data_IF_609836275014
#
_entry.id   IF_609836275014
#
_cell.length_a   1.000
_cell.length_b   1.000
_cell.length_c   1.000
_cell.angle_alpha   90.00
_cell.angle_beta   90.00
_cell.angle_gamma   90.00
#
_symmetry.space_group_name_H-M   'P 1'
#
loop_
_entity.id
_entity.type
_entity.pdbx_description
1 polymer ?
#
# COMPACT_ATOMS: atom_id res chain seq x y z
N UNK A 1 17.69 76.21 11.26
CA UNK A 1 18.27 74.97 12.10
C UNK A 1 17.43 73.76 11.81
N UNK A 2 16.07 73.69 11.68
CA UNK A 2 15.10 72.57 11.65
C UNK A 2 14.67 72.06 10.54
N UNK A 3 15.12 72.58 9.33
CA UNK A 3 14.59 72.26 7.92
C UNK A 3 15.85 71.47 7.37
N UNK A 4 16.85 71.43 8.01
CA UNK A 4 18.34 70.66 7.47
C UNK A 4 18.22 69.32 8.17
N UNK A 5 17.76 69.46 9.31
CA UNK A 5 18.06 68.06 10.25
C UNK A 5 16.90 67.60 9.60
N UNK A 6 15.42 67.81 9.14
CA UNK A 6 15.02 66.67 8.75
C UNK A 6 14.95 66.19 7.32
N UNK A 7 15.91 67.22 6.42
CA UNK A 7 16.12 66.62 5.53
C UNK A 7 17.46 65.26 5.29
N UNK A 8 18.50 65.90 6.65
CA UNK A 8 19.26 63.96 6.74
C UNK A 8 18.61 63.50 7.42
N UNK A 9 17.62 63.46 8.27
CA UNK A 9 16.86 62.39 8.41
C UNK A 9 16.23 61.20 7.27
N UNK A 10 15.00 61.72 6.87
CA UNK A 10 15.17 61.43 5.57
C UNK A 10 16.08 60.60 4.66
N UNK A 11 17.40 61.09 4.28
CA UNK A 11 18.18 60.35 3.11
C UNK A 11 18.89 59.23 4.46
N UNK A 12 18.38 59.50 5.95
CA UNK A 12 18.79 58.79 6.50
C UNK A 12 18.37 57.26 6.64
N UNK A 13 16.89 57.75 6.47
CA UNK A 13 15.97 56.44 6.45
C UNK A 13 16.17 55.84 5.38
N UNK A 14 16.48 56.09 3.70
CA UNK A 14 16.22 55.76 2.54
C UNK A 14 17.58 54.97 1.95
N UNK A 15 18.34 55.55 3.20
CA UNK A 15 19.56 54.49 3.34
C UNK A 15 19.65 53.01 3.72
N UNK A 16 19.02 53.47 4.78
CA UNK A 16 19.07 51.70 5.50
C UNK A 16 17.56 51.21 4.89
N UNK A 17 17.02 51.48 3.90
CA UNK A 17 15.94 50.63 2.73
C UNK A 17 16.62 50.03 2.07
N UNK A 18 17.55 50.46 1.77
CA UNK A 18 18.56 50.06 0.47
C UNK A 18 19.65 48.77 0.92
N UNK A 19 19.79 48.75 1.85
CA UNK A 19 20.34 46.98 2.14
C UNK A 19 20.10 45.69 2.85
N UNK A 20 18.48 45.49 2.44
CA UNK A 20 17.68 44.51 2.49
C UNK A 20 17.49 44.23 0.96
N UNK A 21 18.58 43.89 0.15
CA UNK A 21 18.42 42.85 -0.78
C UNK A 21 18.50 41.32 -0.32
N UNK A 22 16.82 41.00 0.15
CA UNK A 22 16.36 39.35 -0.02
C UNK A 22 16.71 39.26 -1.04
N UNK A 23 17.94 38.75 -1.21
CA UNK A 23 18.23 37.43 -2.67
C UNK A 23 16.65 36.70 -2.34
N UNK A 24 16.08 36.87 -3.34
CA UNK A 24 14.65 35.91 -3.36
C UNK A 24 15.70 34.98 -4.11
N UNK A 25 16.35 34.02 -3.78
CA UNK A 25 16.98 32.54 -4.06
C UNK A 25 15.88 31.95 -4.56
N UNK A 26 14.84 32.25 -5.80
CA UNK A 26 14.12 31.98 -6.63
C UNK A 26 14.54 29.99 -6.24
N UNK A 27 13.60 29.58 -5.62
CA UNK A 27 13.80 28.15 -5.51
C UNK A 27 13.47 27.66 -7.04
N UNK A 28 14.53 27.03 -7.13
CA UNK A 28 15.12 26.68 -8.45
C UNK A 28 13.87 25.06 -8.52
N UNK A 29 12.61 25.40 -9.08
CA UNK A 29 11.03 24.90 -8.84
C UNK A 29 11.58 23.45 -10.02
N UNK A 30 12.19 23.92 -10.41
CA UNK A 30 13.09 22.36 -11.73
C UNK A 30 13.94 21.47 -10.94
N UNK A 31 14.79 22.18 -9.98
CA UNK A 31 15.81 21.46 -9.18
C UNK A 31 14.88 20.27 -7.90
N UNK A 32 13.77 20.86 -7.67
CA UNK A 32 12.72 20.11 -6.54
C UNK A 32 12.64 18.66 -7.16
N UNK A 33 12.70 17.71 -6.14
CA UNK A 33 11.98 16.02 -6.46
C UNK A 33 10.58 16.10 -6.84
N UNK A 34 9.58 16.14 -7.35
CA UNK A 34 7.90 15.95 -7.62
C UNK A 34 7.75 14.57 -6.82
N UNK A 35 8.74 13.73 -6.57
CA UNK A 35 8.03 12.38 -6.25
C UNK A 35 9.13 11.77 -5.57
N UNK A 36 9.14 11.16 -4.25
CA UNK A 36 10.02 9.89 -3.77
C UNK A 36 9.40 8.71 -3.45
N UNK A 37 9.95 7.52 -4.28
CA UNK A 37 9.45 6.21 -3.97
C UNK A 37 9.85 5.32 -3.25
N UNK A 38 9.57 4.96 -1.73
CA UNK A 38 10.35 3.90 -1.27
C UNK A 38 9.83 2.82 -1.60
N UNK A 39 10.71 1.74 -2.39
CA UNK A 39 10.36 0.10 -2.18
C UNK A 39 10.80 -0.30 -1.10
N UNK A 40 9.50 -0.72 -0.07
CA UNK A 40 10.19 -1.68 1.15
C UNK A 40 9.74 -2.73 1.08
N UNK A 41 10.99 -4.19 1.05
CA UNK A 41 11.34 -4.97 1.29
C UNK A 41 11.71 -5.94 2.47
N UNK A 42 10.99 -5.89 3.16
CA UNK A 42 11.22 -6.25 4.63
C UNK A 42 11.55 -8.18 4.45
N UNK A 43 12.06 -8.29 5.49
CA UNK A 43 12.19 -9.63 5.60
C UNK A 43 11.16 -10.93 5.57
N UNK A 44 11.34 -11.57 4.69
CA UNK A 44 9.85 -12.54 4.47
C UNK A 44 9.79 -14.10 4.77
N UNK A 45 11.64 -14.31 5.26
CA UNK A 45 11.77 -15.52 5.14
C UNK A 45 11.71 -16.18 7.25
N UNK A 46 12.16 -17.07 7.57
CA UNK A 46 12.96 -17.68 8.59
C UNK A 46 14.17 -17.29 9.02
N UNK A 47 14.60 -17.47 9.85
CA UNK A 47 15.58 -17.50 10.53
C UNK A 47 16.84 -18.36 9.81
N UNK A 48 16.21 -19.20 9.35
CA UNK A 48 16.82 -20.22 8.13
C UNK A 48 16.49 -20.74 6.88
N UNK A 49 15.43 -19.91 6.22
CA UNK A 49 14.92 -19.66 4.77
C UNK A 49 14.65 -18.30 4.18
N UNK A 50 14.93 -18.32 3.23
CA UNK A 50 15.16 -16.87 2.29
C UNK A 50 13.55 -16.20 1.94
N UNK A 51 12.59 -17.01 2.26
CA UNK A 51 10.99 -16.65 1.93
C UNK A 51 11.58 -16.28 0.55
N UNK A 52 10.87 -14.80 0.36
CA UNK A 52 10.74 -14.50 -0.64
C UNK A 52 11.70 -13.85 -1.27
N UNK A 53 12.71 -13.56 -0.83
CA UNK A 53 14.11 -12.99 -1.19
C UNK A 53 14.73 -12.62 -2.61
N UNK A 54 14.26 -14.17 -3.44
CA UNK A 54 14.93 -13.99 -4.34
C UNK A 54 13.96 -13.25 -5.19
N UNK A 55 12.42 -13.36 -5.38
CA UNK A 55 11.88 -12.76 -6.15
C UNK A 55 11.13 -11.13 -5.61
N UNK A 56 11.90 -10.96 -4.50
CA UNK A 56 11.42 -9.21 -4.56
C UNK A 56 13.18 -8.53 -4.83
N UNK A 57 13.94 -9.31 -4.94
CA UNK A 57 15.39 -9.19 -5.74
C UNK A 57 15.10 -8.71 -6.99
N UNK A 58 14.62 -9.99 -7.66
CA UNK A 58 13.91 -9.74 -9.37
C UNK A 58 12.77 -8.58 -9.28
N UNK A 59 11.93 -8.31 -8.41
CA UNK A 59 11.51 -6.77 -8.98
C UNK A 59 12.10 -5.69 -8.83
N UNK A 60 12.87 -5.62 -7.75
CA UNK A 60 14.05 -4.22 -7.58
C UNK A 60 15.18 -4.40 -8.76
N UNK A 61 15.24 -5.39 -9.65
CA UNK A 61 15.85 -5.57 -10.95
C UNK A 61 15.03 -5.01 -12.19
N UNK A 62 13.44 -5.48 -11.81
CA UNK A 62 12.32 -4.96 -12.84
C UNK A 62 11.86 -3.72 -13.03
N UNK A 63 12.34 -2.92 -11.55
CA UNK A 63 12.16 -1.29 -11.53
C UNK A 63 13.13 -0.58 -12.01
N UNK A 64 14.35 -1.38 -11.70
CA UNK A 64 15.74 -0.99 -12.72
C UNK A 64 15.39 -0.76 -14.38
N UNK A 65 14.97 -1.75 -14.60
CA UNK A 65 14.39 -1.89 -15.97
C UNK A 65 13.64 -0.88 -16.46
N UNK A 66 12.62 -1.02 -15.76
CA UNK A 66 11.36 0.20 -16.32
C UNK A 66 12.18 1.45 -16.01
N UNK A 67 13.24 1.89 -15.26
CA UNK A 67 14.20 3.33 -14.80
C UNK A 67 14.80 3.69 -16.52
N UNK A 68 15.06 1.98 -17.05
CA UNK A 68 16.32 2.59 -17.79
C UNK A 68 15.27 2.46 -18.98
N UNK A 69 14.16 1.78 -19.02
CA UNK A 69 12.96 2.11 -20.46
C UNK A 69 12.33 3.83 -20.74
N UNK A 70 12.73 4.28 -19.70
CA UNK A 70 11.65 5.59 -19.54
C UNK A 70 13.06 6.64 -19.52
N UNK A 71 14.22 6.07 -20.23
CA UNK A 71 16.02 6.88 -19.77
C UNK A 71 15.83 7.66 -18.82
N UNK A 72 15.50 7.53 -17.65
CA UNK A 72 15.75 7.97 -16.77
C UNK A 72 14.63 8.31 -15.13
N UNK A 73 14.92 8.96 -14.69
CA UNK A 73 14.21 8.78 -13.28
C UNK A 73 13.13 10.22 -13.31
N UNK A 74 13.35 11.12 -14.62
CA UNK A 74 12.33 12.31 -14.61
C UNK A 74 11.29 13.32 -13.41
N UNK A 75 12.56 13.67 -12.75
CA UNK A 75 12.22 14.37 -11.25
C UNK A 75 11.68 13.54 -10.03
N UNK A 76 12.23 12.59 -10.34
CA UNK A 76 11.67 11.38 -9.01
C UNK A 76 12.65 10.73 -8.74
N UNK A 77 12.90 10.30 -7.25
CA UNK A 77 13.94 9.35 -6.58
C UNK A 77 13.26 8.20 -6.48
N UNK A 78 14.01 7.21 -6.24
CA UNK A 78 13.57 5.92 -5.63
C UNK A 78 14.55 5.36 -4.99
N UNK A 79 14.50 4.97 -3.76
CA UNK A 79 15.05 4.50 -2.63
C UNK A 79 14.60 3.26 -2.81
N UNK A 80 15.41 1.97 -2.17
CA UNK A 80 14.89 0.60 -2.18
C UNK A 80 15.31 0.49 -0.32
N UNK A 81 14.87 -0.08 -0.08
CA UNK A 81 14.92 -0.86 1.30
C UNK A 81 14.64 -1.98 1.32
N UNK A 82 15.68 -2.89 1.48
CA UNK A 82 16.03 -4.44 1.47
C UNK A 82 16.95 -5.45 2.28
N UNK A 83 16.11 -6.28 2.63
CA UNK A 83 16.67 -7.07 4.04
C UNK A 83 16.87 -8.36 3.21
N UNK A 84 18.49 -8.48 3.74
CA UNK A 84 19.35 -9.34 3.33
C UNK A 84 19.20 -10.72 3.99
N UNK A 85 18.66 -10.60 5.15
CA UNK A 85 18.80 -11.61 6.08
C UNK A 85 17.52 -10.89 7.11
N UNK A 86 17.32 -11.94 8.35
CA UNK A 86 16.44 -11.26 9.09
C UNK A 86 16.72 -10.50 9.98
N UNK A 87 17.81 -10.36 9.91
CA UNK A 87 18.77 -9.49 11.33
C UNK A 87 19.73 -7.95 9.95
N UNK A 88 19.83 -8.27 9.55
CA UNK A 88 20.14 -6.87 8.10
C UNK A 88 19.41 -6.80 6.94
N UNK A 89 19.62 -5.17 6.85
CA UNK A 89 19.20 -4.57 5.73
C UNK A 89 19.93 -4.01 5.55
N UNK A 90 19.77 -2.75 4.07
CA UNK A 90 20.39 -1.60 3.79
C UNK A 90 19.54 -1.17 2.60
N UNK A 91 19.44 0.39 3.11
CA UNK A 91 18.43 1.01 2.44
C UNK A 91 19.75 1.59 0.71
N UNK A 92 19.34 1.49 -0.07
CA UNK A 92 20.12 1.81 -1.36
C UNK A 92 19.19 3.15 -2.38
N UNK A 93 20.01 3.73 -2.84
CA UNK A 93 19.75 4.79 -3.95
C UNK A 93 19.90 4.29 -5.41
N UNK A 94 18.69 3.98 -6.30
CA UNK A 94 18.29 4.06 -7.67
C UNK A 94 18.94 4.80 -8.38
N UNK A 95 20.35 5.36 -9.24
CA UNK A 95 21.04 6.54 -9.83
C UNK A 95 21.30 5.72 -11.60
N UNK A 96 20.22 6.63 -12.24
CA UNK A 96 20.19 6.25 -13.86
C UNK A 96 21.89 7.14 -14.09
N UNK A 97 22.61 6.54 -14.91
CA UNK A 97 23.44 7.00 -15.43
C UNK A 97 23.06 7.01 -17.18
N UNK A 98 23.27 8.20 -17.43
CA UNK A 98 22.63 8.88 -18.91
C UNK A 98 23.56 8.32 -20.18
N UNK A 99 24.75 8.47 -19.45
CA UNK A 99 26.04 7.67 -20.65
C UNK A 99 25.60 6.11 -21.08
N UNK A 100 25.97 5.09 -19.52
CA UNK A 100 25.54 3.73 -19.64
C UNK A 100 24.52 3.02 -20.19
N UNK A 101 23.40 3.71 -19.70
CA UNK A 101 22.08 4.16 -19.65
C UNK A 101 21.65 2.59 -19.23
N UNK A 102 22.06 2.61 -17.79
CA UNK A 102 22.00 1.72 -16.60
C UNK A 102 21.80 2.36 -15.02
N UNK A 103 21.00 1.65 -14.19
CA UNK A 103 20.69 1.64 -13.11
C UNK A 103 21.23 1.48 -11.96
N UNK A 104 22.19 2.20 -11.04
CA UNK A 104 23.19 1.71 -10.12
C UNK A 104 22.51 2.02 -8.52
N UNK A 105 22.81 0.69 -8.14
CA UNK A 105 22.01 0.53 -6.76
C UNK A 105 23.07 1.01 -6.38
N UNK A 106 22.99 2.16 -5.31
CA UNK A 106 24.08 2.79 -4.33
C UNK A 106 23.92 2.93 -2.75
N UNK A 107 24.42 1.85 -1.76
CA UNK A 107 23.96 1.44 -0.81
C UNK A 107 23.98 3.01 0.19
N UNK A 108 23.04 3.53 0.96
CA UNK A 108 23.30 4.79 1.64
C UNK A 108 23.52 3.89 3.25
N UNK A 109 22.77 3.36 3.69
CA UNK A 109 22.82 2.91 5.26
C UNK A 109 22.32 1.70 5.32
N UNK A 110 23.08 0.81 6.14
CA UNK A 110 22.67 -0.23 6.67
C UNK A 110 21.84 -0.02 7.92
N UNK A 111 21.26 -1.09 8.53
CA UNK A 111 20.82 -1.41 9.63
C UNK A 111 20.79 -3.00 9.88
N UNK A 112 21.40 -3.24 11.38
CA UNK A 112 21.17 -4.32 11.89
C UNK A 112 19.95 -4.34 13.05
N UNK A 113 19.28 -5.74 12.87
CA UNK A 113 18.32 -6.51 13.34
C UNK A 113 16.70 -6.11 12.87
N UNK A 114 15.26 -5.96 13.23
CA UNK A 114 14.22 -6.12 12.78
C UNK A 114 13.59 -5.47 12.86
N UNK A 115 14.64 -3.99 12.46
CA UNK A 115 14.18 -2.54 12.21
C UNK A 115 12.62 -2.33 11.55
N UNK A 116 12.31 -3.27 10.22
CA UNK A 116 11.55 -2.82 9.28
C UNK A 116 9.97 -3.74 9.86
N UNK A 117 10.14 -4.08 11.38
CA UNK A 117 8.82 -4.52 11.35
C UNK A 117 8.30 -3.69 12.97
N UNK A 118 9.18 -2.77 13.20
CA UNK A 118 8.34 -1.87 14.52
C UNK A 118 8.42 -0.50 14.00
N UNK A 119 6.94 0.19 14.50
CA UNK A 119 6.31 1.50 14.53
C UNK A 119 8.24 2.32 14.11
N UNK A 120 8.70 2.30 15.54
CA UNK A 120 9.85 3.26 15.58
C UNK A 120 10.86 3.42 14.25
N UNK A 121 11.18 1.55 14.16
CA UNK A 121 12.39 1.80 13.32
C UNK A 121 12.06 1.80 11.62
N UNK A 122 10.31 1.75 11.19
CA UNK A 122 9.67 2.06 9.82
C UNK A 122 9.92 3.39 9.92
N UNK A 123 9.62 4.08 10.71
CA UNK A 123 9.94 5.74 10.58
C UNK A 123 11.20 6.44 10.36
N UNK A 124 12.18 5.63 11.21
CA UNK A 124 13.53 5.62 11.40
C UNK A 124 14.09 5.90 9.65
N UNK A 125 13.76 4.32 8.92
CA UNK A 125 13.39 4.37 7.28
C UNK A 125 12.98 5.68 6.67
N UNK A 126 11.77 5.90 7.03
CA UNK A 126 11.20 6.77 6.06
C UNK A 126 11.93 8.52 6.19
N UNK A 127 11.92 8.34 7.55
CA UNK A 127 13.23 9.42 7.59
C UNK A 127 14.20 9.77 7.07
N UNK A 128 15.23 8.78 7.05
CA UNK A 128 16.52 8.60 6.19
C UNK A 128 16.18 8.80 4.92
N UNK A 129 15.30 7.95 3.99
CA UNK A 129 14.93 8.42 3.01
C UNK A 129 13.99 9.92 2.67
N UNK A 130 13.44 10.47 3.28
CA UNK A 130 13.39 11.96 3.89
C UNK A 130 14.41 12.73 3.75
N UNK A 131 15.53 12.47 4.08
CA UNK A 131 16.69 13.00 4.03
C UNK A 131 17.54 13.09 3.04
N UNK A 132 17.55 12.02 2.75
CA UNK A 132 18.41 11.35 1.41
C UNK A 132 17.77 11.42 -0.02
N UNK A 133 16.65 11.88 0.13
CA UNK A 133 15.44 11.81 -1.16
C UNK A 133 14.58 12.81 -0.94
N UNK A 134 14.26 14.12 -0.68
CA UNK A 134 13.61 15.39 0.02
C UNK A 134 12.63 15.41 -1.40
N UNK A 135 11.24 15.65 -1.32
CA UNK A 135 10.48 15.63 -2.60
C UNK A 135 9.20 15.93 -1.76
N UNK A 136 8.24 17.02 -3.16
CA UNK A 136 7.02 16.97 -2.94
C UNK A 136 6.24 16.13 -2.52
N UNK A 137 6.04 14.90 -2.77
CA UNK A 137 4.87 13.96 -2.32
C UNK A 137 5.98 12.23 -2.27
N UNK A 138 5.32 11.78 -1.43
CA UNK A 138 6.23 10.42 -1.06
C UNK A 138 4.79 9.31 -1.53
N UNK A 139 5.68 8.15 -1.59
CA UNK A 139 5.25 7.16 -2.22
C UNK A 139 5.87 5.68 -1.99
N UNK A 140 4.81 4.69 -1.17
CA UNK A 140 5.18 3.46 -0.48
C UNK A 140 5.15 2.11 -1.52
N UNK A 141 6.12 1.19 -1.78
CA UNK A 141 5.68 0.47 -2.40
C UNK A 141 6.39 -1.15 -1.74
N UNK A 142 5.47 -1.73 -1.10
CA UNK A 142 5.56 -3.27 0.11
C UNK A 142 5.20 -4.45 -0.63
N UNK A 143 6.85 -4.97 -0.98
CA UNK A 143 6.78 -6.20 -1.48
C UNK A 143 7.10 -7.49 0.25
N UNK A 144 6.10 -8.22 0.18
CA UNK A 144 6.41 -8.94 0.99
C UNK A 144 4.53 -10.13 1.41
N UNK A 145 5.32 -11.24 1.81
CA UNK A 145 3.87 -12.16 2.47
C UNK A 145 2.49 -10.83 3.38
N UNK A 146 1.52 -11.09 2.82
CA UNK A 146 0.48 -10.44 3.60
C UNK A 146 -0.95 -11.08 3.80
N UNK A 147 -1.97 -10.57 4.77
CA UNK A 147 -2.66 -11.37 5.35
C UNK A 147 -4.00 -10.30 5.83
N UNK A 148 -3.90 -8.42 4.56
CA UNK A 148 -4.82 -8.06 5.07
C UNK A 148 -4.54 -7.59 6.67
N UNK A 149 -6.12 -6.98 7.07
CA UNK A 149 -5.58 -6.28 8.80
C UNK A 149 -5.60 -6.84 9.70
N UNK A 150 -5.67 -8.54 9.66
CA UNK A 150 -5.68 -9.43 10.51
C UNK A 150 -4.62 -9.17 11.55
N UNK A 151 -3.85 -9.26 12.66
CA UNK A 151 -3.41 -9.35 13.61
C UNK A 151 -2.40 -10.54 13.78
N UNK A 152 -1.33 -10.27 13.77
CA UNK A 152 -0.25 -11.33 13.91
C UNK A 152 -0.44 -11.92 15.16
N UNK A 153 -0.88 -11.43 16.50
CA UNK A 153 -1.36 -12.12 18.07
C UNK A 153 -2.63 -13.40 17.40
N UNK A 154 -3.30 -12.74 16.69
CA UNK A 154 -4.49 -13.56 16.51
C UNK A 154 -4.45 -15.17 15.59
N UNK A 155 -3.07 -14.78 15.28
CA UNK A 155 -2.86 -16.21 14.62
C UNK A 155 -1.93 -17.74 15.48
N UNK A 156 -1.27 -17.07 16.44
CA UNK A 156 -0.25 -17.69 17.20
C UNK A 156 -1.21 -19.23 18.04
N UNK A 157 -2.36 -19.03 17.56
CA UNK A 157 -3.37 -20.09 18.60
C UNK A 157 -3.87 -21.10 17.75
N UNK A 158 -3.94 -20.58 16.01
CA UNK A 158 -4.51 -21.27 15.04
C UNK A 158 -3.70 -22.38 14.96
N UNK A 159 -4.23 -23.62 14.46
CA UNK A 159 -4.08 -24.93 14.49
C UNK A 159 -2.75 -25.19 13.65
N UNK A 160 -1.78 -25.22 13.73
CA UNK A 160 -0.19 -25.90 13.20
C UNK A 160 -0.58 -26.28 11.99
N UNK A 161 -1.12 -27.11 11.10
CA UNK A 161 -1.40 -27.98 10.19
C UNK A 161 -2.96 -27.27 8.95
N UNK A 162 -3.52 -25.66 9.49
CA UNK A 162 -4.11 -24.70 8.65
C UNK A 162 -3.40 -23.91 9.11
N UNK A 163 -2.43 -23.31 9.74
CA UNK A 163 -1.75 -21.92 9.40
C UNK A 163 -1.69 -21.76 8.26
N UNK A 164 -2.01 -21.04 7.36
CA UNK A 164 -1.66 -19.82 6.16
C UNK A 164 -0.27 -19.43 6.40
N UNK A 165 0.60 -19.94 5.72
CA UNK A 165 1.75 -19.21 5.23
C UNK A 165 1.89 -17.59 5.38
N UNK A 166 0.92 -16.57 5.65
CA UNK A 166 0.34 -15.34 5.39
C UNK A 166 -0.30 -14.63 6.68
N UNK A 167 0.17 -13.59 7.28
CA UNK A 167 -0.42 -12.97 8.08
C UNK A 167 0.62 -11.48 7.79
N UNK A 168 -0.57 -10.17 7.98
CA UNK A 168 -0.18 -9.18 8.27
C UNK A 168 0.66 -8.76 6.50
N UNK A 169 1.74 -8.08 6.96
CA UNK A 169 3.00 -8.31 5.47
C UNK A 169 4.11 -8.11 6.60
N UNK A 170 5.39 -9.15 5.81
CA UNK A 170 6.36 -9.57 6.21
C UNK A 170 6.59 -11.00 6.15
N UNK A 171 7.25 -11.53 6.92
CA UNK A 171 7.36 -12.64 7.27
C UNK A 171 6.28 -13.33 7.94
N UNK A 172 6.29 -14.78 7.53
CA UNK A 172 5.14 -16.03 8.07
C UNK A 172 5.53 -16.83 8.97
N UNK A 173 7.20 -17.11 8.92
CA UNK A 173 7.59 -17.90 9.33
C UNK A 173 8.60 -17.80 10.87
N UNK A 174 8.54 -16.48 10.97
CA UNK A 174 9.41 -15.76 11.78
C UNK A 174 8.59 -14.23 12.46
N UNK A 175 7.75 -14.74 13.48
CA UNK A 175 7.00 -13.84 14.37
C UNK A 175 7.71 -12.13 14.55
N UNK A 176 8.84 -12.21 14.89
CA UNK A 176 9.41 -11.08 15.23
C UNK A 176 9.92 -9.81 13.67
N UNK A 177 9.76 -10.99 12.50
CA UNK A 177 9.59 -10.09 11.35
C UNK A 177 8.45 -9.79 10.67
N UNK A 178 6.95 -9.76 11.35
CA UNK A 178 5.69 -9.60 11.10
C UNK A 178 5.10 -8.29 11.63
N UNK A 179 4.73 -7.41 10.50
CA UNK A 179 4.24 -5.90 10.83
C UNK A 179 2.59 -5.85 10.56
N UNK A 180 2.04 -5.50 11.55
CA UNK A 180 0.82 -5.31 11.76
C UNK A 180 0.14 -4.28 10.73
N UNK A 181 -0.82 -3.84 10.26
CA UNK A 181 -0.76 -2.41 9.03
C UNK A 181 -0.74 -1.50 10.49
N UNK A 182 -1.54 -1.85 11.69
CA UNK A 182 -1.42 -0.26 12.44
C UNK A 182 -0.24 -0.12 12.46
N UNK A 183 1.49 -1.01 12.81
CA UNK A 183 2.49 -0.18 13.04
C UNK A 183 2.97 0.63 12.34
N UNK A 184 2.52 0.01 10.70
CA UNK A 184 2.68 0.63 9.60
C UNK A 184 2.20 2.00 9.79
N UNK A 185 1.06 2.45 10.04
CA UNK A 185 0.23 3.26 10.22
C UNK A 185 1.14 4.24 11.50
N UNK A 186 1.35 3.71 12.22
CA UNK A 186 2.06 4.61 13.29
C UNK A 186 3.23 5.10 12.86
N UNK A 187 4.06 4.36 12.34
CA UNK A 187 5.46 4.78 11.69
C UNK A 187 4.91 6.16 10.54
N UNK A 188 4.55 5.85 9.76
CA UNK A 188 4.36 6.75 8.85
C UNK A 188 3.43 8.26 9.49
N UNK A 189 2.48 7.85 10.50
CA UNK A 189 2.24 9.75 11.33
C UNK A 189 3.84 10.44 11.93
N UNK A 190 4.91 9.35 12.89
CA UNK A 190 5.60 9.66 13.72
C UNK A 190 6.06 10.53 12.19
N UNK A 191 6.73 9.99 11.14
CA UNK A 191 7.51 10.34 10.42
C UNK A 191 6.93 11.76 9.79
N UNK A 192 5.69 12.44 9.84
CA UNK A 192 5.26 13.53 9.58
C UNK A 192 4.54 13.41 8.22
N UNK A 193 4.73 12.67 7.33
CA UNK A 193 4.44 12.57 5.89
C UNK A 193 3.24 12.07 5.62
N UNK A 194 2.31 12.49 4.42
CA UNK A 194 1.05 11.55 3.99
C UNK A 194 1.78 10.70 2.36
N UNK A 195 1.36 9.32 2.43
CA UNK A 195 1.61 9.14 1.15
C UNK A 195 1.07 9.55 -0.22
N UNK A 196 1.26 9.90 -1.10
CA UNK A 196 0.26 9.99 -2.40
C UNK A 196 -0.41 8.40 -2.95
N UNK A 197 0.48 7.32 -2.85
CA UNK A 197 -0.37 6.07 -2.67
C UNK A 197 0.93 4.75 -1.43
N UNK A 198 0.23 3.84 -1.04
CA UNK A 198 1.00 2.71 -0.22
C UNK A 198 0.38 1.48 -1.65
N UNK A 199 1.35 0.88 -2.32
CA UNK A 199 1.36 -0.37 -2.96
C UNK A 199 1.77 -1.31 -2.81
N UNK A 200 0.78 -2.82 -1.92
CA UNK A 200 1.35 -3.87 -1.34
C UNK A 200 1.21 -4.87 -2.53
N UNK A 201 2.64 -5.15 -2.42
CA UNK A 201 2.79 -6.26 -3.68
C UNK A 201 2.60 -8.16 -2.57
N UNK A 202 1.32 -7.86 -1.79
CA UNK A 202 1.09 -8.78 -0.92
C UNK A 202 0.16 -8.95 -0.84
N UNK A 203 -0.28 -10.71 -0.61
CA UNK A 203 -1.34 -11.01 -0.62
C UNK A 203 -2.65 -10.79 0.43
N UNK A 204 -4.12 -10.52 0.01
CA UNK A 204 -5.12 -10.10 0.46
C UNK A 204 -4.77 -9.14 0.91
N UNK A 205 -4.28 -8.14 1.17
CA UNK A 205 -4.06 -6.14 1.46
C UNK A 205 -4.99 -5.23 0.92
N UNK A 206 -6.24 -6.27 0.02
CA UNK A 206 -7.28 -5.51 -0.29
C UNK A 206 -8.81 -5.89 0.10
N UNK A 207 -8.81 -5.06 1.60
CA UNK A 207 -9.76 -5.28 2.07
C UNK A 207 -10.56 -3.71 2.92
N UNK A 208 -11.65 -3.44 3.32
CA UNK A 208 -11.58 -2.15 3.52
C UNK A 208 -11.47 -1.88 5.18
N UNK A 209 -11.16 -3.01 5.93
CA UNK A 209 -10.58 -2.85 6.94
C UNK A 209 -9.21 -2.53 7.10
N UNK A 210 -8.24 -2.59 6.21
CA UNK A 210 -7.17 -2.48 6.03
C UNK A 210 -7.17 -0.85 5.16
N UNK A 211 -7.60 -0.57 4.66
CA UNK A 211 -7.72 0.80 3.89
C UNK A 211 -8.48 1.80 4.42
N UNK A 212 -9.45 1.49 5.63
CA UNK A 212 -9.60 2.33 6.72
C UNK A 212 -8.92 2.89 7.53
N UNK A 213 -7.56 1.84 7.97
CA UNK A 213 -7.20 1.94 8.88
C UNK A 213 -5.71 3.04 8.66
N UNK A 214 -5.25 2.79 6.97
CA UNK A 214 -4.70 3.73 5.96
C UNK A 214 -5.31 5.05 5.67
N UNK A 215 -6.28 5.59 5.97
CA UNK A 215 -6.91 6.54 4.97
C UNK A 215 -6.10 7.37 5.66
N UNK A 216 -5.25 8.27 7.17
CA UNK A 216 -5.19 9.16 7.54
C UNK A 216 -3.56 9.33 6.89
N UNK A 217 -2.85 8.59 6.65
CA UNK A 217 -1.60 8.46 5.90
C UNK A 217 -1.17 7.99 4.87
N UNK A 218 -2.07 7.70 3.77
CA UNK A 218 -2.31 7.73 2.47
C UNK A 218 -3.47 8.62 1.49
N UNK A 219 -3.40 8.54 0.38
CA UNK A 219 -4.32 9.47 -0.33
C UNK A 219 -4.63 8.07 -1.07
N UNK A 220 -4.18 7.04 -1.34
CA UNK A 220 -4.59 5.77 -2.36
C UNK A 220 -4.17 4.70 -1.87
N UNK A 221 -4.74 3.39 -1.73
CA UNK A 221 -3.87 2.15 -1.28
C UNK A 221 -4.27 1.57 -2.63
N UNK A 222 -3.65 0.58 -3.43
CA UNK A 222 -3.14 -0.36 -4.65
C UNK A 222 -3.27 -1.58 -3.75
N UNK A 223 -3.70 -2.29 -4.05
CA UNK A 223 -3.32 -4.07 -3.21
C UNK A 223 -4.23 -4.90 -4.21
N UNK A 224 -4.23 -6.36 -3.71
CA UNK A 224 -5.05 -7.51 -4.22
C UNK A 224 -5.72 -7.58 -3.24
N UNK A 225 -6.84 -8.26 -3.49
CA UNK A 225 -8.29 -8.79 -2.39
C UNK A 225 -7.79 -10.41 -2.42
N UNK A 226 -6.68 -11.11 -3.49
CA UNK A 226 -6.91 -12.66 -3.18
C UNK A 226 -5.11 -12.68 -3.03
N UNK A 227 -4.77 -13.64 -3.43
CA UNK A 227 -3.03 -14.10 -3.32
C UNK A 227 -2.21 -13.48 -4.92
N UNK A 228 -1.37 -12.87 -4.43
CA UNK A 228 -0.41 -12.53 -5.41
C UNK A 228 0.66 -13.29 -5.68
N UNK A 229 1.24 -14.05 -6.82
CA UNK A 229 2.20 -15.22 -6.82
C UNK A 229 3.46 -14.30 -6.80
N UNK A 230 4.27 -14.75 -5.92
CA UNK A 230 5.80 -14.68 -5.84
C UNK A 230 6.50 -13.93 -6.46
N UNK A 231 6.02 -13.96 -7.46
CA UNK A 231 6.93 -12.83 -8.41
C UNK A 231 6.33 -11.21 -8.82
N UNK A 232 5.32 -11.25 -8.17
CA UNK A 232 5.03 -10.09 -7.88
C UNK A 232 3.98 -9.29 -9.08
N UNK A 233 3.82 -8.22 -8.65
CA UNK A 233 3.98 -6.96 -10.00
C UNK A 233 4.99 -6.92 -11.06
N UNK A 234 4.93 -6.34 -12.78
CA UNK A 234 5.06 -6.63 -13.74
C UNK A 234 5.45 -5.10 -13.46
N UNK A 235 6.60 -4.42 -12.27
CA UNK A 235 7.14 -3.44 -12.45
C UNK A 235 7.29 -2.42 -13.80
N UNK A 236 8.35 -3.47 -14.82
CA UNK A 236 8.57 -2.68 -16.01
C UNK A 236 7.48 -2.14 -16.30
N UNK A 237 6.75 -2.83 -16.89
CA UNK A 237 5.65 -2.32 -17.54
C UNK A 237 5.10 -1.40 -16.85
N UNK A 238 4.72 -1.39 -15.47
CA UNK A 238 3.70 -0.39 -14.52
C UNK A 238 4.70 0.76 -14.40
N UNK A 239 5.98 0.89 -14.30
CA UNK A 239 6.69 1.74 -14.18
C UNK A 239 5.85 3.44 -14.64
N UNK A 240 5.99 3.04 -15.98
CA UNK A 240 5.25 4.95 -16.65
C UNK A 240 4.10 5.14 -15.63
N UNK A 241 3.02 4.28 -15.14
CA UNK A 241 2.10 4.69 -14.31
C UNK A 241 2.41 5.05 -12.95
N UNK A 242 3.43 4.42 -12.27
CA UNK A 242 3.79 4.15 -10.89
C UNK A 242 4.81 5.79 -10.53
N UNK A 243 5.82 5.87 -11.57
CA UNK A 243 6.71 6.86 -11.78
C UNK A 243 6.17 8.83 -11.60
N UNK A 244 5.58 8.84 -11.34
CA UNK A 244 4.81 10.46 -11.56
C UNK A 244 4.07 10.82 -10.26
N UNK A 245 4.34 12.14 -10.18
CA UNK A 245 3.65 12.80 -9.54
C UNK A 245 1.89 13.39 -9.00
N UNK A 246 1.66 12.47 -10.01
CA UNK A 246 0.10 12.57 -10.44
C UNK A 246 0.18 10.87 -11.10
N UNK A 247 0.02 9.68 -10.11
CA UNK A 247 0.03 8.10 -10.94
C UNK A 247 -0.95 7.93 -11.42
N UNK A 248 -1.22 6.85 -12.98
CA UNK A 248 -2.36 6.50 -13.23
C UNK A 248 -2.75 5.43 -12.84
N UNK A 249 -3.66 5.51 -11.72
CA UNK A 249 -4.22 4.11 -11.17
C UNK A 249 -4.81 3.09 -12.07
N UNK A 250 -5.62 3.86 -12.96
CA UNK A 250 -6.44 2.81 -14.14
C UNK A 250 -5.23 1.99 -14.96
N UNK A 251 -3.96 2.88 -15.38
CA UNK A 251 -3.13 2.20 -15.85
C UNK A 251 -2.56 1.54 -15.11
N UNK A 252 -1.79 1.40 -13.72
CA UNK A 252 -1.28 0.29 -12.85
C UNK A 252 -2.22 -0.72 -13.03
N UNK A 253 -3.43 -0.99 -13.00
CA UNK A 253 -4.56 -1.87 -12.66
C UNK A 253 -5.10 -2.21 -13.88
N UNK A 254 -4.98 -1.22 -14.84
CA UNK A 254 -4.96 -2.29 -16.28
C UNK A 254 -3.70 -3.00 -16.96
N UNK A 255 -2.91 -2.28 -16.71
CA UNK A 255 -1.37 -3.20 -17.39
C UNK A 255 -1.17 -4.46 -16.41
N UNK A 256 -1.55 -4.43 -15.29
CA UNK A 256 -1.33 -5.71 -14.34
C UNK A 256 -2.35 -6.61 -14.44
N UNK A 257 -3.19 -6.07 -15.02
CA UNK A 257 -4.15 -7.33 -15.44
C UNK A 257 -4.09 -8.04 -16.77
N UNK A 258 -3.41 -6.79 -17.64
CA UNK A 258 -3.46 -7.24 -18.90
C UNK A 258 -1.86 -8.16 -18.91
N UNK A 259 -1.14 -7.93 -18.24
CA UNK A 259 0.58 -8.54 -17.90
C UNK A 259 -0.31 -10.32 -18.09
N UNK A 260 -0.91 -10.39 -16.98
CA UNK A 260 -1.29 -11.59 -15.90
C UNK A 260 -1.78 -12.12 -17.00
N UNK A 261 -2.98 -11.94 -17.72
CA UNK A 261 -3.39 -12.53 -19.02
C UNK A 261 -3.17 -12.98 -20.29
N UNK A 262 -1.79 -12.82 -20.48
CA UNK A 262 -0.51 -12.99 -21.35
C UNK A 262 0.18 -13.73 -20.67
N UNK A 263 0.41 -14.48 -19.45
CA UNK A 263 1.17 -15.57 -18.75
C UNK A 263 0.48 -16.79 -18.91
N UNK A 264 0.86 -17.74 -18.57
CA UNK A 264 1.00 -19.05 -18.20
C UNK A 264 -0.10 -19.17 -16.84
N UNK A 265 -0.32 -18.32 -15.80
CA UNK A 265 -0.32 -18.66 -14.97
C UNK A 265 -1.64 -17.18 -14.83
N UNK A 266 -2.69 -16.84 -15.47
CA UNK A 266 -3.13 -15.67 -15.43
C UNK A 266 -4.00 -15.38 -14.10
N UNK A 267 -3.68 -14.81 -12.86
CA UNK A 267 -4.68 -15.17 -11.37
C UNK A 267 -4.31 -13.95 -10.84
N UNK A 268 -4.79 -12.93 -11.27
CA UNK A 268 -4.52 -11.92 -10.08
C UNK A 268 -6.08 -10.88 -9.92
N UNK A 269 -5.99 -10.64 -8.76
CA UNK A 269 -6.90 -9.09 -9.36
C UNK A 269 -6.43 -8.17 -8.29
N UNK A 270 -6.54 -6.57 -8.84
CA UNK A 270 -5.93 -5.46 -8.05
C UNK A 270 -7.04 -4.41 -8.35
N UNK A 271 -7.01 -3.38 -7.61
CA UNK A 271 -7.62 -2.29 -7.23
C UNK A 271 -6.83 -1.03 -6.77
N UNK A 272 -7.11 0.39 -7.09
CA UNK A 272 -7.02 1.35 -6.84
C UNK A 272 -7.74 2.37 -5.58
N UNK A 273 -7.75 2.47 -4.61
CA UNK A 273 -8.62 2.69 -3.80
C UNK A 273 -8.41 4.30 -3.20
N UNK A 274 -9.31 5.17 -2.94
CA UNK A 274 -9.10 6.51 -2.79
C UNK A 274 -9.48 6.55 -1.51
N UNK A 275 -8.46 6.59 -0.41
CA UNK A 275 -8.80 6.63 1.08
C UNK A 275 -9.26 7.94 1.69
N UNK A 276 -9.47 8.38 0.79
CA UNK A 276 -9.89 10.14 1.52
C UNK A 276 -11.49 9.94 1.44
N UNK A 277 -11.94 9.10 0.74
CA UNK A 277 -13.57 8.70 0.55
C UNK A 277 -13.82 7.36 1.49
N UNK A 278 -13.21 6.86 2.45
CA UNK A 278 -13.42 6.45 3.42
C UNK A 278 -14.17 6.72 4.79
N UNK A 279 -13.34 7.65 5.17
CA UNK A 279 -15.37 8.06 6.36
C UNK A 279 -16.56 7.98 5.21
N UNK A 280 -16.57 8.70 4.46
CA UNK A 280 -17.99 8.51 3.57
C UNK A 280 -18.46 7.19 3.45
N UNK A 281 -17.79 6.00 3.27
CA UNK A 281 -18.34 4.86 2.84
C UNK A 281 -18.39 4.35 4.09
N UNK A 282 -17.80 4.23 5.11
CA UNK A 282 -18.07 4.19 6.69
C UNK A 282 -19.10 4.58 6.93
N UNK A 283 -19.98 5.80 7.21
CA UNK A 283 -21.06 6.66 7.31
C UNK A 283 -22.00 5.90 6.53
N UNK A 284 -22.45 5.51 5.45
CA UNK A 284 -22.89 4.97 4.57
C UNK A 284 -23.32 3.88 5.16
N UNK A 285 -22.17 2.69 5.24
CA UNK A 285 -22.11 1.80 5.85
C UNK A 285 -22.67 1.25 7.38
N UNK A 286 -22.86 2.06 8.11
CA UNK A 286 -23.23 2.58 8.96
C UNK A 286 -24.74 2.37 9.22
N UNK A 287 -25.09 3.42 8.43
CA UNK A 287 -26.66 3.80 7.94
C UNK A 287 -27.26 2.18 7.65
N UNK A 288 -26.55 1.20 7.27
CA UNK A 288 -27.08 0.08 6.65
C UNK A 288 -26.66 -1.31 7.41
N UNK A 289 -26.01 -0.86 8.36
CA UNK A 289 -25.16 -1.84 9.68
C UNK A 289 -26.30 -1.62 10.85
N UNK A 290 -27.23 -0.53 10.96
CA UNK A 290 -27.58 -0.08 11.98
C UNK A 290 -29.26 -0.59 11.76
N UNK A 291 -29.57 -1.03 9.99
CA UNK A 291 -30.93 -1.28 9.92
C UNK A 291 -30.91 -2.84 9.51
N UNK A 292 -29.92 -3.18 8.69
CA UNK A 292 -29.92 -5.00 8.00
C UNK A 292 -29.13 -5.25 9.05
N UNK A 293 -29.68 -6.85 9.07
CA UNK A 293 -27.98 -7.95 9.13
C UNK A 293 -28.04 -9.14 8.56
N UNK A 294 -27.08 -9.71 8.18
CA UNK A 294 -27.10 -10.93 7.72
C UNK A 294 -28.06 -12.21 7.96
N UNK A 295 -28.96 -12.34 6.63
CA UNK A 295 -29.94 -13.69 7.62
C UNK A 295 -29.33 -14.62 7.27
N UNK A 296 -29.16 -15.26 8.86
CA UNK A 296 -28.51 -17.21 9.17
C UNK A 296 -28.71 -17.71 8.18
N UNK A 297 -29.51 -17.40 7.39
CA UNK A 297 -30.25 -19.15 6.23
C UNK A 297 -29.24 -18.73 4.79
N UNK A 298 -28.70 -17.11 5.00
CA UNK A 298 -27.57 -17.34 3.08
C UNK A 298 -26.34 -18.03 3.47
N UNK A 299 -26.21 -18.77 2.82
CA UNK A 299 -24.88 -19.60 2.57
C UNK A 299 -24.08 -18.77 2.19
N UNK A 300 -22.89 -18.40 3.40
CA UNK A 300 -21.90 -17.85 3.08
C UNK A 300 -21.23 -17.96 1.72
N UNK A 301 -20.82 -19.13 0.83
CA UNK A 301 -20.74 -19.87 -0.40
C UNK A 301 -21.20 -18.65 -1.16
N UNK A 302 -22.64 -18.26 -1.42
CA UNK A 302 -23.21 -17.11 -2.21
C UNK A 302 -22.14 -15.96 -2.44
N UNK A 303 -21.75 -15.53 -1.09
CA UNK A 303 -21.29 -14.38 -1.35
C UNK A 303 -19.82 -14.61 -1.55
N UNK A 304 -19.59 -14.03 -3.12
CA UNK A 304 -18.16 -14.35 -3.25
C UNK A 304 -16.82 -13.94 -2.45
N UNK A 305 -16.58 -15.32 -2.09
CA UNK A 305 -15.37 -15.41 -1.34
C UNK A 305 -14.12 -14.82 -2.62
N UNK A 306 -12.67 -14.35 -1.93
CA UNK A 306 -11.58 -14.19 -2.37
C UNK A 306 -10.41 -14.65 -1.64
N UNK A 307 -10.62 -15.76 -0.83
CA UNK A 307 -9.75 -16.52 -0.52
C UNK A 307 -9.75 -17.71 -0.57
N UNK A 308 -8.91 -18.57 -0.13
CA UNK A 308 -8.71 -20.03 -0.31
C UNK A 308 -8.86 -20.49 1.37
N UNK A 309 -9.13 -19.75 2.70
CA UNK A 309 -9.16 -19.60 4.20
C UNK A 309 -10.42 -21.25 4.01
N UNK A 310 -10.31 -22.01 5.20
CA UNK A 310 -11.33 -22.75 5.34
C UNK A 310 -11.85 -22.37 7.15
N UNK A 311 -13.19 -21.67 7.26
CA UNK A 311 -13.63 -21.20 6.94
C UNK A 311 -13.60 -19.86 5.88
N UNK A 312 -14.00 -19.51 4.64
CA UNK A 312 -13.39 -18.20 4.22
C UNK A 312 -13.35 -16.79 5.04
N UNK A 313 -12.42 -16.10 4.99
CA UNK A 313 -12.03 -14.82 5.40
C UNK A 313 -12.56 -13.57 4.60
N UNK A 314 -12.19 -13.61 3.57
CA UNK A 314 -12.43 -11.90 2.73
C UNK A 314 -13.50 -12.35 1.49
N UNK A 315 -14.65 -11.48 1.82
CA UNK A 315 -15.90 -11.34 1.27
C UNK A 315 -15.53 -10.58 0.25
N UNK A 316 -16.25 -10.18 -1.15
CA UNK A 316 -16.45 -8.79 -2.13
C UNK A 316 -17.84 -8.13 -1.15
N UNK A 317 -17.28 -6.90 -0.77
CA UNK A 317 -17.46 -5.95 0.23
C UNK A 317 -19.17 -5.92 -0.98
N UNK A 318 -19.30 -5.51 -2.12
CA UNK A 318 -20.61 -5.37 -2.61
C UNK A 318 -21.56 -6.43 -2.76
N UNK A 319 -21.31 -7.77 -2.69
CA UNK A 319 -21.74 -8.77 -2.55
C UNK A 319 -22.38 -8.77 -1.52
N UNK A 320 -21.42 -8.45 -0.13
CA UNK A 320 -22.01 -8.83 0.57
C UNK A 320 -23.51 -7.76 1.17
N UNK A 321 -23.23 -6.49 0.68
CA UNK A 321 -23.83 -5.11 0.93
C UNK A 321 -25.34 -5.88 0.33
N UNK A 322 -25.30 -6.60 -0.96
CA UNK A 322 -26.95 -6.68 -1.53
C UNK A 322 -27.26 -8.27 -1.07
N UNK A 323 -26.29 -8.63 0.04
CA UNK A 323 -27.31 -10.09 0.78
C UNK A 323 -27.29 -9.33 1.92
N UNK A 324 -27.45 -8.53 2.01
CA UNK A 324 -28.40 -7.73 3.39
C UNK A 324 -29.73 -7.08 3.28
N UNK A 325 -30.04 -6.71 1.80
CA UNK A 325 -31.15 -6.41 1.09
C UNK A 325 -31.57 -5.32 1.62
N UNK A 326 -30.62 -4.24 1.41
CA UNK A 326 -30.97 -2.53 1.83
C UNK A 326 -31.44 -2.29 0.85
N UNK A 327 -32.70 -0.98 1.36
CA UNK A 327 -33.53 -0.24 0.74
C UNK A 327 -33.00 0.45 -0.74
N UNK A 328 -33.49 0.53 -1.25
CA UNK A 328 -33.18 0.91 -2.89
C UNK A 328 -32.52 2.24 -2.71
N UNK A 329 -32.57 3.19 -2.06
CA UNK A 329 -32.33 4.48 -1.09
C UNK A 329 -31.06 4.05 -0.87
N UNK A 330 -30.54 3.27 0.34
CA UNK A 330 -29.29 3.12 1.23
C UNK A 330 -28.48 2.44 -0.03
N UNK A 331 -29.50 1.40 -1.11
CA UNK A 331 -28.01 0.70 -1.97
C UNK A 331 -27.60 2.07 -3.08
N UNK A 332 -28.61 2.46 -3.44
CA UNK A 332 -27.69 3.58 -4.17
C UNK A 332 -26.88 4.66 -3.89
N UNK A 333 -27.08 5.10 -2.48
CA UNK A 333 -26.14 5.67 -1.65
C UNK A 333 -24.67 4.67 -1.52
N UNK A 334 -24.79 3.70 -1.21
CA UNK A 334 -23.93 2.61 -1.36
C UNK A 334 -23.01 2.63 -2.84
N UNK A 335 -23.78 2.23 -3.53
CA UNK A 335 -22.96 2.56 -4.82
C UNK A 335 -22.38 3.74 -5.39
N UNK A 336 -22.84 4.25 -5.49
CA UNK A 336 -22.58 6.08 -5.48
C UNK A 336 -21.57 6.22 -4.97
N UNK A 337 -21.69 5.52 -3.42
CA UNK A 337 -19.95 6.37 -2.99
C UNK A 337 -18.85 4.95 -3.09
N UNK A 338 -19.19 3.66 -3.44
CA UNK A 338 -18.16 2.94 -4.14
C UNK A 338 -17.80 3.54 -4.99
N UNK A 339 -18.20 3.98 -6.53
CA UNK A 339 -17.84 4.80 -7.44
C UNK A 339 -16.61 5.83 -7.28
N UNK A 340 -16.79 6.70 -6.11
CA UNK A 340 -15.73 7.73 -5.98
C UNK A 340 -14.76 7.11 -4.81
N UNK A 341 -15.26 5.88 -4.45
CA UNK A 341 -13.83 4.93 -2.82
C UNK A 341 -12.99 4.41 -4.05
N UNK A 342 -13.43 3.38 -5.05
CA UNK A 342 -12.95 3.08 -6.27
C UNK A 342 -12.26 3.63 -7.70
N UNK A 343 -11.26 3.49 -7.31
CA UNK A 343 -10.83 4.87 -8.86
C UNK A 343 -10.37 3.92 -9.41
N UNK A 344 -10.17 2.52 -9.18
CA UNK A 344 -10.08 1.66 -10.87
C UNK A 344 -9.85 0.22 -10.09
N UNK A 345 -10.82 -0.94 -10.86
CA UNK A 345 -10.50 -2.38 -9.92
C UNK A 345 -10.88 -3.10 -11.48
N UNK A 346 -10.08 -4.48 -11.33
CA UNK A 346 -9.85 -5.57 -12.18
C UNK A 346 -9.23 -6.46 -12.18
N UNK A 347 -9.89 -7.50 -11.98
CA UNK A 347 -9.66 -9.16 -12.09
C UNK A 347 -9.30 -10.08 -13.51
N UNK A 348 -8.67 -11.08 -13.04
CA UNK A 348 -8.89 -12.28 -14.35
C UNK A 348 -10.10 -12.88 -13.86
N UNK A 349 -10.03 -13.62 -14.54
CA UNK A 349 -11.71 -14.77 -14.79
C UNK A 349 -11.78 -15.92 -13.56
N UNK A 350 -10.16 -16.39 -12.69
CA UNK A 350 -10.03 -16.89 -11.94
C UNK A 350 -9.01 -16.29 -10.81
N UNK A 351 -9.02 -16.63 -9.71
CA UNK A 351 -7.90 -16.51 -8.80
C UNK A 351 -7.67 -17.46 -8.33
N UNK A 352 -6.07 -17.80 -7.77
CA UNK A 352 -5.32 -18.62 -7.38
C UNK A 352 -5.51 -18.48 -5.75
N UNK A 353 -5.62 -20.03 -4.90
CA UNK A 353 -4.57 -19.89 -3.55
C UNK A 353 -4.31 -21.09 -3.24
N UNK A 354 -2.69 -20.75 -2.69
CA UNK A 354 -1.86 -21.92 -2.22
C UNK A 354 -2.17 -22.52 -0.70
N UNK A 355 -3.18 -21.98 -0.42
CA UNK A 355 -4.11 -22.95 1.12
C UNK A 355 -4.58 -24.17 1.02
N UNK A 356 -4.93 -24.40 -0.89
CA UNK A 356 -6.20 -25.65 -1.11
C UNK A 356 -5.20 -26.27 -2.25
N UNK A 357 -5.27 -27.33 -2.20
CA UNK A 357 -4.89 -27.86 -3.73
C UNK A 357 -3.19 -28.35 -3.34
N UNK A 358 -2.64 -28.87 -2.78
CA UNK A 358 -1.24 -28.88 -2.22
C UNK A 358 -0.41 -28.23 -3.09
N UNK A 359 0.72 -28.56 -3.59
CA UNK A 359 1.76 -27.94 -4.14
C UNK A 359 1.16 -26.81 -5.47
N UNK A 360 0.50 -27.44 -6.35
CA UNK A 360 -0.37 -26.79 -7.67
C UNK A 360 -1.25 -25.87 -7.16
N UNK A 361 -1.25 -25.49 -5.83
CA UNK A 361 -2.38 -24.78 -5.17
C UNK A 361 -3.96 -25.22 -6.11
N UNK A 362 -5.27 -24.10 -5.90
CA UNK A 362 -6.47 -24.37 -6.16
C UNK A 362 -6.82 -23.13 -7.34
N UNK A 363 -7.42 -23.12 -7.95
CA UNK A 363 -8.14 -21.95 -8.99
C UNK A 363 -9.61 -22.01 -8.67
N UNK A 364 -10.01 -20.69 -8.23
CA UNK A 364 -11.76 -20.51 -7.55
C UNK A 364 -12.49 -19.52 -8.77
N UNK A 365 -13.34 -19.66 -9.75
CA UNK A 365 -14.26 -18.16 -10.01
C UNK A 365 -13.87 -16.94 -9.48
N UNK A 366 -14.09 -16.22 -10.27
CA UNK A 366 -14.10 -14.81 -9.75
C UNK A 366 -15.47 -14.32 -10.51
N UNK A 367 -16.65 -14.02 -10.03
CA UNK A 367 -17.60 -13.69 -10.64
C UNK A 367 -18.14 -12.54 -10.21
N UNK A 368 -17.34 -11.78 -9.18
CA UNK A 368 -17.73 -10.28 -8.92
C UNK A 368 -16.58 -9.85 -8.15
N UNK A 369 -16.20 -8.62 -8.68
CA UNK A 369 -14.84 -7.80 -7.56
C UNK A 369 -15.52 -6.09 -7.78
N UNK A 370 -15.50 -5.75 -6.96
CA UNK A 370 -15.99 -4.53 -6.61
C UNK A 370 -14.18 -3.55 -6.33
N UNK A 371 -13.38 -4.28 -6.28
CA UNK A 371 -12.52 -3.70 -5.91
C UNK A 371 -11.70 -4.16 -3.93
N UNK A 372 -12.95 -3.96 -3.24
CA UNK A 372 -12.84 -4.49 -1.85
C UNK A 372 -13.44 -5.26 -1.29
N UNK A 373 -12.62 -6.31 -0.66
CA UNK A 373 -13.19 -7.07 0.42
C UNK A 373 -13.75 -6.82 1.82
N UNK A 374 -14.50 -7.26 2.40
CA UNK A 374 -14.79 -7.78 3.77
C UNK A 374 -14.95 -8.90 4.62
N UNK A 375 -14.11 -9.03 6.31
CA UNK A 375 -14.74 -10.07 6.68
C UNK A 375 -15.53 -10.17 7.58
N UNK A 376 -16.80 -8.81 7.91
CA UNK A 376 -17.29 -9.00 8.51
C UNK A 376 -18.92 -10.11 8.52
N UNK A 377 -18.77 -11.26 7.60
CA UNK A 377 -19.34 -11.94 7.51
C UNK A 377 -18.70 -13.21 7.86
N UNK A 378 -17.55 -13.27 7.97
CA UNK A 378 -16.85 -14.18 8.11
C UNK A 378 -16.83 -15.12 9.46
N UNK A 379 -17.02 -16.52 9.79
CA UNK A 379 -16.93 -17.27 10.29
C UNK A 379 -15.62 -17.75 10.79
N UNK A 380 -14.45 -17.25 10.26
CA UNK A 380 -13.43 -17.39 10.50
C UNK A 380 -12.47 -17.02 11.76
N UNK A 381 -12.11 -17.71 12.65
CA UNK A 381 -11.88 -17.93 14.07
C UNK A 381 -10.67 -16.27 14.26
N UNK A 382 -10.09 -15.98 13.13
CA UNK A 382 -9.16 -14.93 13.35
C UNK A 382 -10.05 -13.42 13.14
N UNK A 383 -11.22 -13.70 12.34
CA UNK A 383 -12.22 -12.80 11.98
C UNK A 383 -13.29 -12.14 13.21
N UNK A 384 -13.34 -13.42 13.61
CA UNK A 384 -14.24 -13.52 15.07
C UNK A 384 -13.70 -13.00 16.18
N UNK A 385 -12.51 -12.92 16.29
CA UNK A 385 -11.33 -12.53 17.48
C UNK A 385 -11.02 -10.91 16.88
N UNK A 386 -10.80 -10.44 15.65
CA UNK A 386 -10.11 -9.52 15.77
C UNK A 386 -10.98 -8.75 15.07
N UNK A 387 -11.99 -8.55 13.77
CA UNK A 387 -13.04 -7.81 13.71
C UNK A 387 -13.27 -6.91 14.33
N UNK A 388 -14.11 -7.03 15.31
CA UNK A 388 -14.34 -5.56 16.40
C UNK A 388 -13.30 -4.81 17.15
N UNK A 389 -12.22 -5.09 16.72
CA UNK A 389 -10.65 -4.16 17.26
C UNK A 389 -10.82 -2.88 15.98
N UNK A 390 -10.90 -3.35 14.74
CA UNK A 390 -10.60 -2.49 13.64
C UNK A 390 -11.31 -0.98 13.47
N UNK A 391 -10.46 -0.70 12.94
CA UNK A 391 -11.42 0.97 12.97
C UNK A 391 -12.44 1.47 11.97
N UNK A 392 -12.55 0.48 10.78
CA UNK A 392 -13.81 -0.04 10.36
C UNK A 392 -15.04 -0.15 10.80
N UNK A 393 -14.93 -1.49 11.70
CA UNK A 393 -15.88 -1.78 13.03
C UNK A 393 -16.41 -0.78 13.28
N UNK A 394 -15.20 -0.57 14.40
CA UNK A 394 -16.08 1.08 14.96
C UNK A 394 -16.81 2.14 14.63
N UNK A 395 -16.56 2.39 13.30
CA UNK A 395 -16.88 3.24 12.40
C UNK A 395 -18.27 2.60 11.72
N UNK A 396 -18.41 1.88 11.61
CA UNK A 396 -19.45 1.15 10.59
C UNK A 396 -21.09 0.32 11.63
N UNK A 397 -20.35 -0.03 12.97
CA UNK A 397 -21.51 -0.32 14.39
C UNK A 397 -21.22 0.82 15.00
#
# INVERSE_FOLDING_TARGET
MMKKLFTLLIIGILAICSLGSCSDEALDVESVNKQTILAFYPWTGGINTSGLKADLANNVDSICQGICDRKGLNNTRVMVFFSDSYDKSTLYDLQYDETSKSVTKVPVKTYDGTVYSTAEGIAEIINDVKQEAPALNYALIIGAHGCGWTYASDWVHYPYRARPLTRFFGSVSYDEAATDVSTLVEAIKTSGIKMQYILFDACYMGNVETAYELKDVTNFMISSSSEILSYGLPYRSLWTYLNSATPNYSGIVSGAISFYNNTTIPYINLAAIDCRQLDKLASVMKDINSKYTLDSTVPLDSIQPLDGFSPNLFYDLSVYVDSLHPSGYLLDQFNSQMKLTVKAAAHTDEALTALQGGQSGKTFKVKSYCGLTTSTPSLHSVAIKGREKTGWWKATH
#
